data_IF_352109583210
#
_entry.id   IF_352109583210
#
_cell.length_a   1.000
_cell.length_b   1.000
_cell.length_c   1.000
_cell.angle_alpha   90.00
_cell.angle_beta   90.00
_cell.angle_gamma   90.00
#
_symmetry.space_group_name_H-M   'P 1'
#
loop_
_entity.id
_entity.type
_entity.pdbx_description
1 polymer ?
#
# COMPACT_ATOMS: atom_id res chain seq x y z
N UNK A 1 -11.01 5.56 -26.95
CA UNK A 1 -11.65 6.43 -25.47
C UNK A 1 -12.38 5.76 -24.21
N UNK A 2 -13.20 5.15 -24.72
CA UNK A 2 -14.38 4.03 -23.85
C UNK A 2 -13.50 3.27 -22.90
N UNK A 3 -12.40 2.48 -23.54
CA UNK A 3 -11.56 1.71 -23.26
C UNK A 3 -10.59 1.95 -22.16
N UNK A 4 -9.95 3.11 -22.40
CA UNK A 4 -9.01 3.89 -21.77
C UNK A 4 -9.76 4.65 -20.47
N UNK A 5 -11.14 5.10 -20.79
CA UNK A 5 -12.09 5.23 -19.17
C UNK A 5 -12.11 4.26 -18.19
N UNK A 6 -12.73 3.21 -19.18
CA UNK A 6 -12.61 1.83 -18.16
C UNK A 6 -11.82 1.14 -17.65
N UNK A 7 -11.01 1.07 -18.04
CA UNK A 7 -9.25 0.75 -17.40
C UNK A 7 -9.13 2.09 -15.88
N UNK A 8 -8.91 3.33 -16.51
CA UNK A 8 -8.61 4.09 -15.39
C UNK A 8 -9.82 4.45 -14.17
N UNK A 9 -10.87 4.13 -14.82
CA UNK A 9 -11.78 3.70 -13.23
C UNK A 9 -11.37 2.87 -13.03
N UNK A 10 -11.28 1.39 -13.37
CA UNK A 10 -10.67 0.11 -12.97
C UNK A 10 -9.64 -0.10 -11.95
N UNK A 11 -8.43 1.03 -12.84
CA UNK A 11 -7.42 1.56 -11.95
C UNK A 11 -7.68 2.60 -10.51
N UNK A 12 -8.85 2.88 -10.64
CA UNK A 12 -8.95 3.76 -9.27
C UNK A 12 -9.77 2.81 -8.32
N UNK A 13 -10.34 1.90 -8.66
CA UNK A 13 -11.72 0.91 -7.73
C UNK A 13 -10.02 0.38 -6.92
N UNK A 14 -9.01 -0.31 -7.36
CA UNK A 14 -7.83 -1.38 -7.24
C UNK A 14 -7.05 -0.70 -6.12
N UNK A 15 -7.06 0.95 -6.33
CA UNK A 15 -6.07 2.06 -5.79
C UNK A 15 -6.89 2.46 -4.49
N UNK A 16 -8.05 3.10 -4.27
CA UNK A 16 -9.39 2.66 -3.42
C UNK A 16 -9.27 1.39 -2.38
N UNK A 17 -9.46 0.17 -2.79
CA UNK A 17 -9.28 -1.24 -2.24
C UNK A 17 -7.78 -1.04 -2.06
N UNK A 18 -6.55 -0.79 -2.04
CA UNK A 18 -5.13 -0.65 -1.33
C UNK A 18 -5.20 0.40 -0.32
N UNK A 19 -5.75 1.48 -0.53
CA UNK A 19 -5.93 2.46 0.49
C UNK A 19 -6.70 2.09 1.49
N UNK A 20 -7.29 1.22 1.15
CA UNK A 20 -8.31 0.42 2.34
C UNK A 20 -7.99 0.00 3.20
N UNK A 21 -6.56 -1.15 2.35
CA UNK A 21 -6.07 -2.16 3.01
C UNK A 21 -4.75 -1.71 4.09
N UNK A 22 -4.20 -0.67 3.26
CA UNK A 22 -3.66 0.07 4.28
C UNK A 22 -4.20 0.76 5.56
N UNK A 23 -5.37 1.11 5.42
CA UNK A 23 -5.66 2.05 6.70
C UNK A 23 -6.44 0.69 7.73
N UNK A 24 -6.37 -0.60 7.32
CA UNK A 24 -6.95 -1.41 8.04
C UNK A 24 -5.64 -1.48 8.15
N UNK A 25 -4.25 -1.86 8.07
CA UNK A 25 -3.34 -2.67 8.74
C UNK A 25 -2.56 -1.01 9.52
N UNK A 26 -3.05 -0.08 9.15
CA UNK A 26 -3.01 1.01 10.26
C UNK A 26 -3.57 1.06 11.50
N UNK A 27 -4.94 0.91 11.76
CA UNK A 27 -5.73 0.55 12.64
C UNK A 27 -5.37 -0.65 13.44
N UNK A 28 -4.47 -1.87 13.42
CA UNK A 28 -4.29 -3.15 13.37
C UNK A 28 -2.89 -2.64 14.23
N UNK A 29 -2.51 -1.73 13.86
CA UNK A 29 -0.93 -1.30 14.45
C UNK A 29 -1.47 -0.26 15.46
N UNK A 30 -2.43 0.70 15.62
CA UNK A 30 -2.47 1.48 16.29
C UNK A 30 -3.35 1.02 17.47
N UNK A 31 -4.31 -0.25 16.81
CA UNK A 31 -4.88 -1.03 18.28
C UNK A 31 -3.65 -1.95 19.23
N UNK A 32 -2.84 -1.90 18.77
CA UNK A 32 -1.86 -3.29 19.08
C UNK A 32 -2.31 -4.72 18.92
N UNK A 33 -3.15 -4.88 18.34
CA UNK A 33 -3.68 -6.26 17.64
C UNK A 33 -2.77 -7.03 16.97
N UNK A 34 -1.57 -6.98 17.08
CA UNK A 34 -0.53 -7.75 16.59
C UNK A 34 -0.42 -9.11 15.77
N UNK A 35 -1.35 -10.02 16.44
CA UNK A 35 -1.65 -10.94 15.98
C UNK A 35 -2.45 -10.78 14.45
N UNK A 36 -3.13 -10.17 14.41
CA UNK A 36 -3.63 -9.58 12.98
C UNK A 36 -3.16 -9.41 11.53
N UNK A 37 -1.79 -8.43 11.97
CA UNK A 37 -0.71 -7.33 11.06
C UNK A 37 0.03 -8.63 9.82
N UNK A 38 0.07 -9.81 10.28
CA UNK A 38 0.39 -11.05 9.43
C UNK A 38 -0.81 -11.11 8.20
N UNK A 39 -1.75 -11.13 8.77
CA UNK A 39 -3.28 -11.29 7.79
C UNK A 39 -3.12 -9.99 6.98
N UNK A 40 -3.53 -8.60 7.39
CA UNK A 40 -3.37 -7.53 6.79
C UNK A 40 -2.18 -7.43 5.97
N UNK A 41 -1.04 -6.98 6.48
CA UNK A 41 -0.25 -7.15 5.16
C UNK A 41 -0.53 -8.04 3.81
N UNK A 42 -0.78 -9.20 4.06
CA UNK A 42 -0.68 -10.16 2.84
C UNK A 42 -2.01 -9.52 1.97
N UNK A 43 -3.20 -8.85 2.78
CA UNK A 43 -4.33 -8.36 2.06
C UNK A 43 -3.78 -6.70 1.50
N UNK A 44 -2.48 -6.19 2.11
CA UNK A 44 -2.47 -5.17 1.04
C UNK A 44 -1.68 -5.51 0.00
N UNK A 45 -0.65 -6.96 -0.09
CA UNK A 45 0.51 -7.30 -0.93
C UNK A 45 -0.63 -8.02 -2.15
N UNK A 46 -2.06 -8.58 -1.72
CA UNK A 46 -3.24 -9.19 -2.82
C UNK A 46 -3.32 -8.20 -3.39
N UNK A 47 -4.04 -6.43 -2.81
CA UNK A 47 -4.30 -5.53 -3.62
C UNK A 47 -3.40 -4.98 -4.13
N UNK A 48 -1.84 -4.82 -4.08
CA UNK A 48 -0.87 -4.20 -4.83
C UNK A 48 -0.63 -5.10 -6.09
N UNK A 49 -0.52 -6.46 -5.70
CA UNK A 49 -0.30 -6.97 -6.92
C UNK A 49 -1.56 -6.64 -8.07
N UNK A 50 -2.54 -6.85 -7.54
CA UNK A 50 -4.00 -6.54 -8.67
C UNK A 50 -4.06 -4.71 -9.41
N UNK A 51 -3.46 -4.28 -8.56
CA UNK A 51 -3.11 -2.61 -8.55
C UNK A 51 -1.89 -2.64 -9.87
N UNK A 52 -0.62 -3.40 -10.00
CA UNK A 52 -0.14 -3.79 -11.09
C UNK A 52 -0.34 -4.57 -11.94
N UNK A 53 -1.21 -5.71 -11.91
CA UNK A 53 -1.84 -5.70 -13.22
C UNK A 53 -2.93 -4.98 -14.12
N UNK A 54 -3.42 -4.27 -13.52
CA UNK A 54 -4.58 -3.16 -14.05
C UNK A 54 -3.58 -1.77 -14.30
N UNK A 55 -2.46 -1.73 -13.67
CA UNK A 55 -1.34 -0.46 -14.62
C UNK A 55 -0.84 -1.24 -15.93
N UNK A 56 -0.64 -2.34 -15.84
CA UNK A 56 0.15 -3.00 -17.11
C UNK A 56 -1.24 -3.13 -18.24
N UNK A 57 -1.94 -3.25 -18.07
CA UNK A 57 -3.52 -3.16 -18.44
C UNK A 57 -3.38 -1.83 -19.32
N UNK A 58 -2.96 -0.46 -18.61
CA UNK A 58 -3.46 0.58 -18.89
C UNK A 58 -2.83 1.36 -19.72
N UNK A 59 -1.14 0.95 -19.53
CA UNK A 59 -0.24 0.76 -20.07
C UNK A 59 -0.07 0.51 -22.17
N UNK A 60 -1.09 -0.66 -21.60
CA UNK A 60 -1.38 -1.25 -22.89
C UNK A 60 -2.60 -0.84 -23.79
N UNK A 61 -3.93 -0.50 -22.80
CA UNK A 61 -4.21 0.14 -23.64
C UNK A 61 -3.95 1.43 -24.32
N UNK A 62 -3.75 2.43 -23.49
CA UNK A 62 -2.87 3.98 -23.89
C UNK A 62 -2.33 3.80 -24.82
N UNK A 63 -1.53 2.18 -25.66
CA UNK A 63 -0.12 2.34 -26.32
C UNK A 63 -0.98 2.02 -27.67
N UNK A 64 -1.94 1.27 -27.21
CA UNK A 64 -2.73 0.96 -28.98
C UNK A 64 -3.68 2.45 -29.84
N UNK A 65 -3.28 2.83 -28.72
CA UNK A 65 -4.60 4.77 -29.20
C UNK A 65 -3.85 6.07 -29.45
N UNK A 66 -2.52 6.02 -28.21
CA UNK A 66 -1.60 7.31 -28.37
C UNK A 66 0.10 6.38 -27.02
N UNK A 67 0.89 5.56 -27.45
CA UNK A 67 2.18 5.15 -27.19
C UNK A 67 2.69 6.60 -26.62
N UNK A 68 2.97 6.18 -25.07
CA UNK A 68 4.07 6.99 -24.18
C UNK A 68 3.19 8.42 -24.15
N UNK A 69 1.98 8.46 -24.20
CA UNK A 69 1.23 9.73 -23.59
C UNK A 69 0.74 9.77 -22.69
N UNK A 70 1.00 10.92 -21.39
CA UNK A 70 0.46 11.23 -20.01
C UNK A 70 -1.37 11.37 -20.13
N UNK A 71 -1.63 11.12 -18.87
CA UNK A 71 -3.61 11.57 -19.16
C UNK A 71 -3.32 12.93 -19.58
N UNK A 72 -2.42 13.78 -18.71
CA UNK A 72 -2.49 15.02 -19.21
C UNK A 72 -2.98 15.45 -20.81
N UNK A 73 -2.24 14.70 -21.49
CA UNK A 73 -1.88 14.78 -22.72
C UNK A 73 -2.97 14.06 -23.53
N UNK A 74 -3.93 12.93 -22.72
CA UNK A 74 -5.03 12.31 -23.14
C UNK A 74 -5.87 13.13 -23.39
N UNK A 75 -6.24 13.43 -22.29
CA UNK A 75 -7.13 14.82 -21.56
C UNK A 75 -7.26 16.42 -22.81
N UNK A 76 -5.84 16.41 -23.01
CA UNK A 76 -5.56 17.57 -23.93
C UNK A 76 -6.48 17.45 -25.15
N UNK A 77 -5.45 16.15 -25.84
CA UNK A 77 -5.88 15.98 -27.34
C UNK A 77 -7.34 15.06 -27.47
N UNK A 78 -8.14 14.56 -26.64
CA UNK A 78 -9.34 13.94 -26.95
C UNK A 78 -10.87 14.72 -27.07
N UNK A 79 -11.04 14.22 -28.10
CA UNK A 79 -12.47 14.93 -28.58
C UNK A 79 -13.68 14.73 -27.09
N UNK A 80 -14.89 15.83 -27.52
CA UNK A 80 -15.45 15.68 -26.47
C UNK A 80 -16.58 14.27 -26.82
N UNK A 81 -16.81 13.52 -25.40
CA UNK A 81 -17.07 14.60 -24.31
C UNK A 81 -15.96 14.01 -23.03
N UNK A 82 -14.45 13.47 -23.71
CA UNK A 82 -13.54 12.65 -22.96
C UNK A 82 -12.59 13.93 -22.45
N UNK A 83 -12.36 15.19 -22.61
CA UNK A 83 -11.36 15.90 -21.96
C UNK A 83 -11.69 16.03 -20.51
N UNK A 84 -13.07 16.31 -19.97
CA UNK A 84 -13.56 16.55 -18.58
C UNK A 84 -13.93 15.10 -18.05
N UNK A 85 -13.83 14.21 -18.40
CA UNK A 85 -13.76 12.45 -18.03
C UNK A 85 -12.33 12.55 -17.52
N UNK A 86 -11.22 12.15 -18.51
CA UNK A 86 -10.04 12.68 -18.22
C UNK A 86 -9.00 13.26 -17.00
N UNK A 87 -9.86 14.21 -17.35
CA UNK A 87 -9.16 15.40 -16.18
C UNK A 87 -9.60 15.49 -14.76
N UNK A 88 -11.09 14.63 -14.59
CA UNK A 88 -11.35 14.07 -13.34
C UNK A 88 -10.89 13.02 -12.93
N UNK A 89 -10.66 12.00 -13.63
CA UNK A 89 -9.74 10.56 -13.39
C UNK A 89 -8.46 11.23 -13.13
N UNK A 90 -7.66 11.60 -13.62
CA UNK A 90 -6.18 12.87 -13.41
C UNK A 90 -6.22 13.07 -11.91
N UNK A 91 -7.72 13.88 -11.56
CA UNK A 91 -7.67 14.53 -9.96
C UNK A 91 -7.80 13.65 -9.32
N UNK A 92 -8.35 12.58 -9.44
CA UNK A 92 -8.91 11.10 -8.64
C UNK A 92 -7.64 10.54 -7.49
N UNK A 93 -7.02 9.89 -9.13
CA UNK A 93 -6.19 9.23 -9.42
C UNK A 93 -4.96 9.66 -8.66
N UNK A 94 -4.61 11.19 -8.87
CA UNK A 94 -3.13 11.94 -7.87
C UNK A 94 -3.07 12.16 -6.84
N UNK A 95 -4.93 12.12 -6.07
CA UNK A 95 -5.18 12.16 -4.65
C UNK A 95 -4.92 10.83 -4.10
N UNK A 96 -5.40 9.66 -4.75
CA UNK A 96 -5.25 8.53 -4.14
C UNK A 96 -3.91 7.90 -4.31
N UNK A 97 -2.93 8.44 -5.25
CA UNK A 97 -1.41 7.88 -4.97
C UNK A 97 -1.25 8.58 -3.68
N UNK A 98 -1.10 9.97 -3.71
CA UNK A 98 -0.41 10.89 -2.17
C UNK A 98 -1.17 9.93 -1.04
N UNK A 99 -2.76 10.09 -0.96
CA UNK A 99 -2.95 9.53 0.18
C UNK A 99 -2.21 8.10 0.49
N UNK A 100 -1.94 7.01 -0.44
CA UNK A 100 -1.19 5.74 -0.66
C UNK A 100 -0.34 6.08 0.36
N UNK A 101 0.66 6.83 -0.80
CA UNK A 101 2.26 7.20 -0.06
C UNK A 101 1.87 7.36 1.30
N UNK A 102 1.22 8.17 1.89
CA UNK A 102 1.04 8.75 3.28
C UNK A 102 0.72 7.81 4.23
N UNK A 103 -0.37 6.79 3.94
CA UNK A 103 -0.38 5.90 4.97
C UNK A 103 0.20 4.67 4.95
N UNK A 104 1.16 4.39 3.72
CA UNK A 104 2.25 3.51 3.68
C UNK A 104 3.59 3.80 4.38
N UNK A 105 4.01 5.43 4.41
CA UNK A 105 4.49 5.90 5.46
C UNK A 105 4.40 6.13 6.88
N UNK A 106 3.02 6.50 7.36
CA UNK A 106 2.40 6.17 8.80
C UNK A 106 3.14 4.72 9.31
N UNK A 107 1.92 3.84 8.61
CA UNK A 107 2.35 2.52 8.83
C UNK A 107 3.82 1.58 9.07
N UNK A 108 4.77 2.37 7.77
CA UNK A 108 6.15 1.80 8.43
C UNK A 108 6.39 2.56 9.87
N UNK A 109 6.04 3.71 9.98
CA UNK A 109 6.37 4.58 11.23
C UNK A 109 5.98 3.72 12.57
N UNK A 110 4.51 3.64 12.36
CA UNK A 110 4.34 2.82 13.56
C UNK A 110 4.74 1.32 13.48
N UNK A 111 5.00 0.75 12.88
CA UNK A 111 6.04 -0.54 12.81
C UNK A 111 7.15 -0.39 13.13
N UNK A 112 8.06 0.70 13.09
CA UNK A 112 9.35 1.26 13.67
C UNK A 112 9.37 1.14 15.09
N UNK A 113 8.13 2.06 15.44
CA UNK A 113 8.09 2.11 16.92
C UNK A 113 7.63 1.30 17.82
N UNK A 114 6.64 0.06 16.97
CA UNK A 114 6.66 -1.39 17.46
C UNK A 114 7.62 -2.13 17.72
N UNK A 115 8.67 -2.44 16.86
CA UNK A 115 9.74 -2.80 16.88
C UNK A 115 10.58 -2.46 17.57
N UNK A 116 10.99 -1.41 18.06
CA UNK A 116 11.97 -0.73 19.16
C UNK A 116 11.58 -0.93 20.48
N UNK A 117 10.00 -1.09 20.98
CA UNK A 117 9.09 -1.20 21.90
C UNK A 117 9.25 -2.83 22.11
N UNK A 118 9.13 -3.61 21.55
CA UNK A 118 9.67 -5.15 21.64
C UNK A 118 11.07 -5.43 22.01
N UNK A 119 11.98 -4.65 21.48
CA UNK A 119 13.53 -4.79 22.09
C UNK A 119 13.91 -3.99 23.09
N UNK A 120 13.19 -2.83 23.57
CA UNK A 120 13.45 -2.23 24.84
C UNK A 120 12.64 -3.75 26.25
N UNK A 121 11.66 -3.66 26.09
CA UNK A 121 11.06 -4.91 27.00
C UNK A 121 11.29 -6.22 26.93
N UNK A 122 12.79 -6.74 26.04
CA UNK A 122 13.54 -7.39 26.36
C UNK A 122 14.71 -7.30 26.89
N UNK A 123 15.42 -6.23 27.39
CA UNK A 123 16.16 -5.87 27.83
C UNK A 123 15.64 -5.49 29.01
N UNK A 124 14.72 -5.34 29.53
CA UNK A 124 13.87 -5.11 31.11
C UNK A 124 13.68 -6.24 31.38
N UNK A 125 13.29 -7.35 30.83
CA UNK A 125 12.99 -8.51 31.53
C UNK A 125 14.62 -9.71 31.51
N UNK A 126 15.74 -9.46 30.97
CA UNK A 126 16.74 -9.67 31.32
C UNK A 126 17.30 -9.18 32.38
N UNK A 127 17.01 -8.16 33.61
CA UNK A 127 17.16 -7.63 34.44
C UNK A 127 16.38 -8.31 35.61
N UNK A 128 15.72 -8.96 35.26
CA UNK A 128 14.19 -8.86 36.34
C UNK A 128 14.62 -11.06 36.91
N UNK A 129 14.44 -11.59 36.30
CA UNK A 129 13.85 -12.66 36.50
C UNK A 129 14.55 -14.62 36.42
N UNK A 130 13.42 -15.62 37.17
CA UNK A 130 14.06 -16.89 37.07
C UNK A 130 13.35 -18.06 35.96
N UNK A 131 14.17 -19.15 36.29
CA UNK A 131 13.89 -20.24 35.18
C UNK A 131 12.70 -20.75 35.25
N UNK A 132 12.03 -21.23 33.82
CA UNK A 132 11.71 -22.15 33.51
C UNK A 132 10.13 -22.72 32.49
N UNK A 133 10.50 -23.30 31.20
CA UNK A 133 9.10 -22.95 30.60
C UNK A 133 8.17 -22.22 29.89
N UNK A 134 7.61 -20.74 30.70
CA UNK A 134 6.69 -19.69 30.66
C UNK A 134 8.05 -19.07 29.63
N UNK A 135 9.21 -18.50 29.70
CA UNK A 135 10.06 -18.18 28.84
C UNK A 135 10.09 -18.53 27.51
N UNK A 136 9.80 -19.41 27.19
CA UNK A 136 9.81 -20.13 26.02
C UNK A 136 8.71 -19.79 24.97
N UNK A 137 7.37 -19.84 25.46
CA UNK A 137 6.90 -19.36 24.65
C UNK A 137 6.34 -18.21 24.45
N UNK A 138 6.85 -16.97 25.49
CA UNK A 138 6.46 -15.76 25.84
C UNK A 138 7.84 -14.94 24.77
N UNK A 139 8.97 -15.81 24.53
CA UNK A 139 10.15 -15.58 23.39
C UNK A 139 9.65 -15.88 21.83
N UNK A 140 8.68 -16.89 21.38
CA UNK A 140 8.08 -17.27 20.21
C UNK A 140 7.28 -16.32 19.96
N UNK A 141 6.07 -15.64 20.79
CA UNK A 141 5.40 -14.42 20.54
C UNK A 141 5.85 -13.57 20.27
N UNK A 142 7.14 -13.32 21.11
CA UNK A 142 8.33 -11.68 20.90
C UNK A 142 8.32 -11.89 19.23
N UNK A 143 9.34 -13.18 18.88
CA UNK A 143 9.74 -13.34 17.38
C UNK A 143 8.59 -13.43 16.60
N UNK A 144 7.11 -13.85 16.80
CA UNK A 144 6.34 -13.93 15.54
C UNK A 144 5.82 -12.15 15.51
N UNK A 145 5.80 -11.51 16.76
CA UNK A 145 5.35 -10.17 16.79
C UNK A 145 6.15 -9.07 15.74
N UNK A 146 7.71 -9.67 16.05
CA UNK A 146 8.79 -9.04 15.64
C UNK A 146 8.74 -9.30 14.24
N UNK A 147 8.34 -10.66 13.41
CA UNK A 147 8.48 -10.78 12.53
C UNK A 147 7.01 -10.10 12.09
N UNK A 148 6.25 -9.84 12.56
CA UNK A 148 4.74 -8.90 11.98
C UNK A 148 4.88 -7.53 11.64
N UNK A 149 5.64 -7.00 12.56
CA UNK A 149 6.13 -5.69 12.13
C UNK A 149 7.58 -5.70 10.80
N UNK A 150 8.25 -6.61 10.86
CA UNK A 150 9.41 -6.76 9.57
C UNK A 150 8.46 -6.75 8.58
N UNK A 151 7.44 -7.75 8.24
CA UNK A 151 6.46 -7.76 6.88
C UNK A 151 5.93 -6.51 6.71
N UNK A 152 5.32 -5.97 7.48
CA UNK A 152 4.67 -4.32 7.19
C UNK A 152 5.93 -3.25 6.74
N UNK A 153 7.06 -3.86 6.89
CA UNK A 153 8.30 -2.33 6.62
C UNK A 153 8.42 -2.84 5.17
N UNK A 154 8.63 -4.29 4.77
CA UNK A 154 8.95 -4.71 3.72
C UNK A 154 7.82 -4.85 2.93
N UNK A 155 6.31 -4.55 3.38
CA UNK A 155 5.54 -4.62 2.15
C UNK A 155 5.20 -2.97 2.15
N UNK A 156 5.50 -2.01 2.96
CA UNK A 156 5.70 -0.81 2.85
C UNK A 156 6.84 -0.07 1.98
N UNK A 157 8.37 -1.12 1.68
CA UNK A 157 8.64 0.04 0.81
C UNK A 157 8.55 -0.92 -0.45
N UNK A 158 7.79 -1.53 -1.19
CA UNK A 158 7.28 -2.30 -2.38
C UNK A 158 6.67 -1.31 -3.04
N UNK A 159 5.74 -0.71 -2.27
CA UNK A 159 5.02 0.32 -2.67
C UNK A 159 4.72 1.14 -3.70
N UNK A 160 5.78 1.43 -4.31
CA UNK A 160 6.51 2.55 -5.08
C UNK A 160 5.39 1.76 -7.02
N UNK A 161 4.92 3.04 -7.22
CA UNK A 161 4.28 3.28 -8.33
C UNK A 161 4.54 3.87 -9.31
N UNK A 162 6.02 3.89 -9.83
CA UNK A 162 6.68 4.84 -10.42
C UNK A 162 5.82 5.10 -12.58
N UNK A 163 5.65 3.94 -12.77
CA UNK A 163 4.54 3.95 -14.33
C UNK A 163 3.52 4.57 -14.51
N UNK A 164 2.79 4.58 -12.81
CA UNK A 164 1.25 5.36 -12.43
C UNK A 164 1.59 7.03 -12.74
N UNK A 165 2.29 7.02 -11.39
CA UNK A 165 3.13 8.92 -11.77
C UNK A 165 3.34 9.25 -13.13
N UNK A 166 4.41 8.48 -13.87
CA UNK A 166 4.88 8.89 -14.66
C UNK A 166 4.17 9.02 -15.88
N UNK A 167 2.62 8.39 -15.88
CA UNK A 167 1.26 8.78 -16.83
C UNK A 167 0.66 9.74 -16.01
N UNK A 168 0.57 10.11 -14.83
CA UNK A 168 0.16 11.03 -14.27
C UNK A 168 0.56 12.34 -14.46
N UNK A 169 1.63 12.38 -15.47
CA UNK A 169 2.14 14.05 -15.64
C UNK A 169 1.70 14.78 -16.52
#
# INVERSE_FOLDING_TARGET
MERIAAVLERERELLELLLFKLVETRLILESGEVRFLSRATREVERARTRTREVDLMRAATVAQHADGSTLRRLAATAPEPWPGIFRDHHDLLVALVAEIEVTAHRNAGEARSGLDSLRLAKVSAGMTEHPGVDRRDAELVRLAQGAAYETVLATASRLRMPDLLDFLR
#
